data_IF_893450826452
#
_entry.id   IF_893450826452
#
_cell.length_a   1.000
_cell.length_b   1.000
_cell.length_c   1.000
_cell.angle_alpha   90.00
_cell.angle_beta   90.00
_cell.angle_gamma   90.00
#
_symmetry.space_group_name_H-M   'P 1'
#
loop_
_entity.id
_entity.type
_entity.pdbx_description
1 polymer ?
#
# COMPACT_ATOMS: atom_id res chain seq x y z
N UNK A 1 29.22 -4.00 -27.74
CA UNK A 1 27.82 -3.88 -27.23
C UNK A 1 28.11 -2.74 -26.21
N UNK A 2 27.70 -1.34 -25.92
CA UNK A 2 27.25 -1.41 -24.60
C UNK A 2 25.70 -0.41 -24.47
N UNK A 3 25.38 -1.13 -23.38
CA UNK A 3 23.67 -0.87 -23.33
C UNK A 3 23.28 -0.20 -22.08
N UNK A 4 23.04 1.21 -22.48
CA UNK A 4 22.26 1.86 -21.28
C UNK A 4 22.70 2.51 -20.09
N UNK A 5 23.65 3.65 -20.44
CA UNK A 5 23.52 4.39 -19.10
C UNK A 5 22.50 4.27 -18.39
N UNK A 6 23.10 4.35 -16.80
CA UNK A 6 22.77 4.27 -15.94
C UNK A 6 22.04 5.68 -15.67
N UNK A 7 21.15 6.28 -15.66
CA UNK A 7 20.66 7.75 -15.09
C UNK A 7 20.57 7.68 -13.72
N UNK A 8 21.72 8.33 -13.37
CA UNK A 8 21.42 8.57 -11.75
C UNK A 8 20.05 8.48 -10.92
N UNK A 9 19.79 7.96 -10.49
CA UNK A 9 18.29 7.56 -9.51
C UNK A 9 18.20 8.55 -8.91
N UNK A 10 17.18 10.14 -9.26
CA UNK A 10 16.94 10.88 -8.32
C UNK A 10 16.26 10.30 -7.17
N UNK A 11 16.52 11.27 -6.30
CA UNK A 11 16.21 10.21 -4.79
C UNK A 11 14.14 10.18 -4.80
N UNK A 12 13.89 10.44 -6.09
CA UNK A 12 12.30 10.35 -6.08
C UNK A 12 12.12 8.94 -6.14
N UNK A 13 12.85 8.44 -7.03
CA UNK A 13 12.63 6.83 -7.34
C UNK A 13 12.83 5.56 -6.48
N UNK A 14 14.10 6.34 -5.22
CA UNK A 14 14.61 5.45 -4.29
C UNK A 14 13.40 4.69 -3.34
N UNK A 15 11.81 5.91 -3.09
CA UNK A 15 11.30 5.22 -1.67
C UNK A 15 10.38 4.15 -2.54
N UNK A 16 9.78 4.22 -3.80
CA UNK A 16 9.39 3.88 -5.13
C UNK A 16 9.70 2.24 -4.66
N UNK A 17 11.34 2.18 -5.29
CA UNK A 17 11.48 1.06 -5.03
C UNK A 17 12.04 0.38 -3.68
N UNK A 18 12.57 0.86 -2.56
CA UNK A 18 12.03 0.42 -1.31
C UNK A 18 10.92 -0.03 -0.61
N UNK A 19 9.98 0.99 -0.87
CA UNK A 19 7.91 0.19 -0.52
C UNK A 19 7.83 -1.20 -1.94
N UNK A 20 8.26 -0.61 -3.01
CA UNK A 20 8.33 -2.43 -3.72
C UNK A 20 8.99 -3.70 -3.19
N UNK A 21 10.24 -3.39 -2.18
CA UNK A 21 10.87 -4.11 -2.34
C UNK A 21 10.09 -5.27 -0.63
N UNK A 22 9.97 -3.73 0.13
CA UNK A 22 8.97 -4.42 1.05
C UNK A 22 8.08 -4.97 0.86
N UNK A 23 6.91 -4.43 0.02
CA UNK A 23 5.77 -4.79 -0.30
C UNK A 23 6.10 -6.86 -0.54
N UNK A 24 6.67 -6.82 -1.80
CA UNK A 24 7.50 -8.11 -1.97
C UNK A 24 7.97 -9.00 -1.09
N UNK A 25 8.31 -8.78 0.21
CA UNK A 25 9.14 -9.52 1.10
C UNK A 25 7.64 -9.89 2.38
N UNK A 26 6.93 -9.23 2.50
CA UNK A 26 5.82 -8.58 3.34
C UNK A 26 4.66 -9.76 2.65
N UNK A 27 4.25 -10.24 1.69
CA UNK A 27 3.36 -10.04 0.48
C UNK A 27 2.01 -10.81 1.79
N UNK A 28 2.34 -11.83 2.24
CA UNK A 28 1.36 -12.22 3.11
C UNK A 28 1.01 -11.96 4.53
N UNK A 29 2.01 -11.46 4.99
CA UNK A 29 1.60 -10.52 6.60
C UNK A 29 1.05 -8.88 5.72
N UNK A 30 1.19 -8.35 4.89
CA UNK A 30 0.14 -7.19 4.09
C UNK A 30 -1.41 -8.18 3.57
N UNK A 31 -1.41 -8.96 2.95
CA UNK A 31 -2.41 -9.49 2.44
C UNK A 31 -3.15 -9.45 3.80
N UNK A 32 -2.82 -10.02 4.73
CA UNK A 32 -3.46 -10.37 6.23
C UNK A 32 -4.30 -9.32 6.95
N UNK A 33 -3.04 -8.09 7.03
CA UNK A 33 -3.10 -6.87 7.50
C UNK A 33 -4.40 -5.86 6.78
N UNK A 34 -4.25 -6.35 5.49
CA UNK A 34 -5.25 -5.22 4.59
C UNK A 34 -6.76 -6.29 4.70
N UNK A 35 -6.97 -7.12 4.84
CA UNK A 35 -8.08 -8.17 4.95
C UNK A 35 -9.14 -7.90 6.36
N UNK A 36 -8.19 -7.66 7.69
CA UNK A 36 -8.48 -7.58 9.03
C UNK A 36 -8.85 -6.45 8.86
N UNK A 37 -7.98 -5.02 8.81
CA UNK A 37 -8.37 -3.71 8.50
C UNK A 37 -9.86 -3.15 7.87
N UNK A 38 -9.44 -3.81 6.50
CA UNK A 38 -11.11 -3.97 5.56
C UNK A 38 -12.00 -4.42 6.40
N UNK A 39 -12.49 -5.37 7.04
CA UNK A 39 -12.75 -6.26 8.27
C UNK A 39 -13.44 -4.94 9.28
N UNK A 40 -12.73 -4.41 9.62
CA UNK A 40 -12.17 -3.55 10.62
C UNK A 40 -13.01 -2.15 10.52
N UNK A 41 -13.21 -2.06 9.17
CA UNK A 41 -13.64 -0.55 8.99
C UNK A 41 -15.04 -0.64 8.30
N UNK A 42 -15.79 -2.08 8.22
CA UNK A 42 -17.15 -2.50 8.17
C UNK A 42 -17.50 -2.18 5.89
N UNK A 43 -16.32 -2.57 5.72
CA UNK A 43 -16.74 -2.65 4.22
C UNK A 43 -16.77 -1.21 3.79
N UNK A 44 -16.63 -0.21 4.41
CA UNK A 44 -16.59 1.01 4.25
C UNK A 44 -15.98 1.18 3.08
N UNK A 45 -16.05 1.65 1.88
CA UNK A 45 -15.78 2.27 0.31
C UNK A 45 -14.46 2.94 1.02
N UNK A 46 -12.81 2.42 0.57
CA UNK A 46 -12.24 2.90 1.04
C UNK A 46 -10.96 1.89 0.50
N UNK A 47 -9.74 2.30 0.93
CA UNK A 47 -9.02 1.33 1.04
C UNK A 47 -7.35 1.70 2.09
N UNK A 48 -6.53 1.00 2.56
CA UNK A 48 -5.47 1.24 3.47
C UNK A 48 -4.60 2.03 2.42
N UNK A 49 -3.69 3.24 3.01
CA UNK A 49 -2.76 3.62 2.74
C UNK A 49 -1.18 3.45 3.12
N UNK A 50 -0.17 3.53 3.00
CA UNK A 50 1.18 3.65 3.78
C UNK A 50 1.35 5.08 3.20
N UNK A 51 1.31 5.57 4.29
CA UNK A 51 2.17 7.10 4.76
C UNK A 51 3.81 6.78 5.05
N UNK A 52 4.75 7.58 3.82
CA UNK A 52 5.89 7.19 4.26
C UNK A 52 6.81 8.61 5.12
N UNK A 53 5.67 9.73 5.66
CA UNK A 53 6.43 10.65 5.88
C UNK A 53 5.49 11.18 7.00
N UNK A 54 6.14 11.78 8.34
CA UNK A 54 7.37 11.89 8.88
C UNK A 54 7.46 10.17 8.80
N UNK A 55 6.97 9.46 9.23
CA UNK A 55 7.70 8.06 9.88
C UNK A 55 6.87 7.41 8.65
N UNK A 56 7.36 5.94 8.02
CA UNK A 56 6.30 5.03 7.15
C UNK A 56 5.61 4.14 8.39
N UNK A 57 3.95 4.85 8.32
CA UNK A 57 3.41 4.07 8.83
C UNK A 57 1.79 3.73 8.11
N UNK A 58 0.61 2.92 8.27
CA UNK A 58 0.02 2.80 8.00
C UNK A 58 -1.21 3.63 8.16
N UNK A 59 -2.05 4.10 7.13
CA UNK A 59 -3.32 4.58 7.25
C UNK A 59 -4.46 4.30 7.01
N UNK A 60 -5.45 5.04 7.20
CA UNK A 60 -6.96 4.85 6.39
C UNK A 60 -6.86 5.61 5.35
N UNK A 61 -7.68 5.32 4.50
CA UNK A 61 -7.64 5.90 2.99
C UNK A 61 -9.03 5.92 2.76
N UNK A 62 -10.01 6.76 3.61
CA UNK A 62 -11.37 6.81 2.63
C UNK A 62 -11.68 7.28 1.24
N UNK A 63 -12.33 6.14 0.80
CA UNK A 63 -12.62 6.82 -1.16
C UNK A 63 -13.22 8.38 -1.04
N UNK A 64 -13.81 8.92 -0.30
CA UNK A 64 -14.50 10.31 -0.50
C UNK A 64 -12.90 10.99 0.15
N UNK A 65 -11.73 10.52 0.90
CA UNK A 65 -10.69 11.36 0.68
C UNK A 65 -9.38 11.18 -0.71
N UNK A 66 -9.80 10.20 -1.34
CA UNK A 66 -9.20 9.76 -2.48
C UNK A 66 -9.50 10.59 -3.92
N UNK A 67 -10.91 11.00 -3.60
CA UNK A 67 -11.96 11.84 -4.62
C UNK A 67 -11.63 13.19 -4.80
N UNK A 68 -11.24 13.68 -3.15
CA UNK A 68 -11.13 14.86 -2.61
C UNK A 68 -9.54 15.40 -3.13
N UNK A 69 -8.74 14.22 -2.69
CA UNK A 69 -7.48 14.35 -3.60
C UNK A 69 -7.69 14.17 -5.05
N UNK A 70 -8.05 13.90 -6.03
CA UNK A 70 -7.97 12.96 -7.23
C UNK A 70 -8.39 14.74 -7.98
N UNK A 71 -9.80 15.49 -7.26
CA UNK A 71 -9.98 16.85 -7.65
C UNK A 71 -9.23 17.99 -7.36
N UNK A 72 -8.11 17.49 -6.46
CA UNK A 72 -7.01 19.00 -6.02
C UNK A 72 -5.80 18.36 -7.09
N UNK A 73 -5.37 17.01 -7.85
CA UNK A 73 -4.24 17.02 -8.80
C UNK A 73 -5.11 16.96 -9.88
N UNK A 74 -6.25 17.63 -10.61
CA UNK A 74 -6.86 17.94 -11.98
C UNK A 74 -7.70 16.62 -12.62
N UNK A 75 -8.35 16.04 -11.70
CA UNK A 75 -8.05 14.36 -12.16
C UNK A 75 -6.88 13.27 -12.62
N UNK A 76 -5.38 13.52 -12.32
CA UNK A 76 -4.79 12.54 -12.77
C UNK A 76 -4.54 11.41 -11.87
N UNK A 77 -5.89 10.99 -11.07
CA UNK A 77 -5.78 9.77 -10.19
C UNK A 77 -6.83 8.97 -10.42
N UNK A 78 -7.63 9.39 -11.31
CA UNK A 78 -9.23 8.86 -12.01
C UNK A 78 -8.92 6.95 -12.55
N UNK A 79 -7.87 6.54 -13.06
CA UNK A 79 -7.67 5.64 -12.57
C UNK A 79 -7.44 4.97 -11.27
N UNK A 80 -6.56 5.20 -10.66
CA UNK A 80 -6.54 4.76 -9.32
C UNK A 80 -8.01 4.74 -8.10
N UNK A 81 -8.99 5.49 -8.74
CA UNK A 81 -10.10 5.43 -7.68
C UNK A 81 -11.14 4.40 -8.75
N UNK A 82 -10.82 4.27 -9.97
CA UNK A 82 -11.72 3.11 -10.64
C UNK A 82 -10.64 1.54 -10.29
N UNK A 83 -9.40 1.66 -10.18
CA UNK A 83 -8.98 0.39 -9.24
C UNK A 83 -9.49 0.41 -7.96
N UNK A 84 -9.40 1.03 -6.80
CA UNK A 84 -10.11 1.28 -5.67
C UNK A 84 -11.38 1.00 -5.85
N UNK A 85 -12.38 1.30 -6.29
CA UNK A 85 -13.61 1.25 -6.63
C UNK A 85 -14.21 -0.21 -6.73
N UNK A 86 -12.80 -1.24 -7.87
CA UNK A 86 -13.78 -2.08 -8.18
C UNK A 86 -12.58 -3.25 -8.09
N UNK A 87 -12.04 -2.60 -6.82
CA UNK A 87 -11.54 -4.19 -6.54
C UNK A 87 -11.78 -5.17 -6.06
N UNK A 88 -11.37 -6.33 -5.86
CA UNK A 88 -12.10 -7.35 -4.48
C UNK A 88 -11.13 -7.88 -3.78
N UNK A 89 -11.06 -7.12 -2.22
CA UNK A 89 -11.13 -7.44 -1.22
C UNK A 89 -10.54 -8.83 -0.73
N UNK A 90 -11.29 -10.05 -0.90
CA UNK A 90 -11.44 -11.36 -0.77
C UNK A 90 -10.24 -11.90 -2.00
N UNK A 91 -9.90 -10.91 -2.96
CA UNK A 91 -8.89 -12.00 -3.89
C UNK A 91 -7.25 -11.48 -4.15
N UNK A 92 -7.35 -10.03 -4.18
CA UNK A 92 -6.33 -8.85 -4.04
C UNK A 92 -6.57 -7.75 -2.86
N UNK A 93 -5.09 -7.27 -2.93
CA UNK A 93 -4.71 -6.12 -1.88
C UNK A 93 -4.23 -5.11 -2.80
N UNK A 94 -5.29 -3.91 -2.69
CA UNK A 94 -5.05 -2.61 -3.11
C UNK A 94 -5.06 -1.72 -2.26
N UNK A 95 -3.66 -1.47 -2.35
CA UNK A 95 -3.07 -0.27 -0.95
C UNK A 95 -2.64 1.04 -1.90
N UNK A 96 -2.23 2.05 -1.38
CA UNK A 96 -1.83 3.47 -1.52
C UNK A 96 -0.57 3.67 -1.15
N UNK A 97 0.32 3.32 -1.56
CA UNK A 97 1.70 4.59 -1.20
C UNK A 97 1.39 5.99 -1.13
N UNK A 98 2.10 6.82 -0.62
CA UNK A 98 1.87 7.95 -0.35
C UNK A 98 3.55 8.53 0.24
N UNK A 99 3.99 9.18 -0.50
CA UNK A 99 5.49 9.87 -0.47
C UNK A 99 5.91 10.99 -1.15
N UNK A 100 6.40 12.23 -0.68
CA UNK A 100 6.91 13.37 -1.23
C UNK A 100 6.06 14.40 -2.17
N UNK A 101 4.63 13.91 -1.90
CA UNK A 101 3.67 14.37 -3.19
C UNK A 101 3.20 13.82 -3.98
N UNK A 102 3.60 12.57 -4.38
CA UNK A 102 3.51 11.95 -5.17
C UNK A 102 2.69 10.12 -4.29
N UNK A 103 1.95 10.00 -5.75
CA UNK A 103 1.11 8.25 -4.83
C UNK A 103 1.41 7.14 -5.72
N UNK A 104 1.33 5.63 -4.98
CA UNK A 104 1.50 5.03 -5.67
C UNK A 104 1.02 3.99 -5.97
N UNK A 105 0.06 3.48 -6.50
CA UNK A 105 -0.62 1.89 -6.17
C UNK A 105 -0.07 0.98 -5.96
N UNK A 106 -0.70 0.14 -5.02
CA UNK A 106 0.40 -1.08 -4.59
C UNK A 106 -0.89 -2.05 -4.62
N UNK A 107 -0.75 -2.69 -5.78
CA UNK A 107 -1.74 -3.88 -6.47
C UNK A 107 -0.71 -5.27 -6.57
N UNK A 108 -1.74 -6.39 -5.85
CA UNK A 108 -0.96 -7.72 -5.80
C UNK A 108 -1.90 -8.80 -5.47
N UNK A 109 -2.23 -9.75 -5.76
CA UNK A 109 -3.14 -10.80 -5.48
C UNK A 109 -2.21 -11.97 -4.89
N UNK A 110 -2.25 -12.14 -3.39
CA UNK A 110 -1.04 -12.96 -2.78
C UNK A 110 -2.29 -14.63 -2.76
N UNK A 111 -0.64 -14.98 -2.38
CA UNK A 111 -1.34 -16.95 -2.46
C UNK A 111 -0.34 -17.30 -1.32
N UNK A 112 -1.54 -17.42 -0.37
CA UNK A 112 -3.05 -17.66 0.08
C UNK A 112 -3.96 -16.33 -0.70
N UNK A 113 -5.07 -16.31 -0.88
CA UNK A 113 -5.83 -15.15 -0.87
C UNK A 113 -5.61 -14.37 0.59
N UNK A 114 -6.31 -12.88 0.43
CA UNK A 114 -6.06 -12.34 1.70
C UNK A 114 -6.92 -12.46 3.16
N UNK A 115 -8.00 -13.30 3.29
CA UNK A 115 -8.91 -14.16 4.51
C UNK A 115 -8.00 -15.12 4.60
N UNK A 116 -7.47 -15.86 4.06
CA UNK A 116 -6.71 -16.98 4.47
C UNK A 116 -5.23 -16.75 5.11
N UNK A 117 -5.00 -15.24 4.36
CA UNK A 117 -3.60 -14.98 4.50
C UNK A 117 -3.38 -14.49 6.69
N UNK A 118 -4.81 -13.91 6.70
CA UNK A 118 -5.36 -13.15 7.99
C UNK A 118 -5.49 -14.50 8.82
N UNK A 119 -6.33 -15.42 8.63
CA UNK A 119 -6.85 -16.97 9.39
C UNK A 119 -5.16 -17.50 9.73
N UNK A 120 -3.77 -17.07 8.68
CA UNK A 120 -3.08 -17.76 8.69
C UNK A 120 -2.14 -17.08 9.59
N UNK A 121 -2.07 -16.20 9.64
CA UNK A 121 -1.34 -15.04 10.48
C UNK A 121 -1.39 -14.74 11.82
N UNK A 122 -2.58 -15.58 12.44
CA UNK A 122 -3.11 -16.12 13.75
C UNK A 122 -3.16 -14.48 14.77
N UNK A 123 -2.79 -13.13 14.16
CA UNK A 123 -2.17 -12.33 14.95
C UNK A 123 -3.30 -11.61 15.03
N UNK A 124 -3.54 -10.76 15.77
CA UNK A 124 -4.35 -9.09 15.61
C UNK A 124 -4.35 -8.44 14.71
N UNK A 125 -5.20 -7.63 14.18
CA UNK A 125 -4.22 -6.78 13.30
C UNK A 125 -3.29 -5.63 13.78
N UNK A 126 -3.67 -4.99 15.23
CA UNK A 126 -2.60 -4.25 15.62
C UNK A 126 -1.21 -5.47 15.85
N UNK A 127 -1.12 -6.14 16.39
CA UNK A 127 0.30 -6.93 15.94
C UNK A 127 0.78 -6.90 14.79
N UNK A 128 -0.34 -7.11 13.78
CA UNK A 128 0.38 -7.07 12.01
C UNK A 128 0.55 -5.81 11.85
N UNK A 129 -0.25 -4.28 12.11
CA UNK A 129 0.29 -3.17 12.13
C UNK A 129 1.97 -3.15 12.60
N UNK A 130 2.28 -3.21 13.82
CA UNK A 130 3.05 -3.18 14.71
C UNK A 130 4.22 -3.57 13.83
N UNK A 131 4.23 -4.96 13.71
CA UNK A 131 5.88 -5.21 12.68
C UNK A 131 5.72 -4.97 11.41
N UNK A 132 4.82 -4.60 10.59
CA UNK A 132 4.66 -4.16 9.55
C UNK A 132 5.29 -3.07 9.53
N UNK A 133 4.81 -1.71 10.41
CA UNK A 133 5.46 -0.85 10.40
C UNK A 133 6.89 -0.46 11.05
N UNK A 134 7.02 -1.39 11.95
CA UNK A 134 8.40 -1.58 12.05
C UNK A 134 9.71 -1.72 11.08
N UNK A 135 9.39 -2.91 10.56
CA UNK A 135 10.12 -3.41 8.96
C UNK A 135 9.85 -2.25 8.33
N UNK A 136 8.77 -1.72 7.89
CA UNK A 136 8.64 -0.13 6.87
C UNK A 136 10.15 0.90 7.97
N UNK A 137 9.96 0.28 8.72
CA UNK A 137 10.66 2.21 9.62
C UNK A 137 12.47 1.45 9.40
N UNK A 138 12.71 0.45 9.08
CA UNK A 138 14.14 -0.66 8.57
C UNK A 138 14.32 -0.37 7.55
N UNK A 139 13.50 -0.78 6.39
CA UNK A 139 13.76 -0.50 5.16
C UNK A 139 13.48 0.40 3.91
N UNK A 140 12.43 1.32 4.75
CA UNK A 140 12.25 2.54 4.01
C UNK A 140 13.06 3.54 4.80
N UNK A 141 14.18 4.26 4.22
CA UNK A 141 14.99 5.15 4.86
C UNK A 141 14.74 5.88 3.60
N UNK A 142 13.77 7.22 4.26
CA UNK A 142 13.67 8.20 3.67
C UNK A 142 14.93 9.62 3.19
#
# INVERSE_FOLDING_TARGET
MFFGNSQPESGDTKWRRQLDKFVKANQQELAALFWGLWLANGDSKGTVGIDLQPTPHFVYCPKEQIENLNIRVENRLQEILGIVENHKPDVEVVMIGIGKGEIKLIQFAPEPAPPICFEQAGKDVDGLLDVLEERMREEIVF
#
